data_IF_334252881690
#
_entry.id   IF_334252881690
#
_cell.length_a   1.000
_cell.length_b   1.000
_cell.length_c   1.000
_cell.angle_alpha   90.00
_cell.angle_beta   90.00
_cell.angle_gamma   90.00
#
_symmetry.space_group_name_H-M   'P 1'
#
loop_
_entity.id
_entity.type
_entity.pdbx_description
1 polymer ?
#
# COMPACT_ATOMS: atom_id res chain seq x y z
N UNK A 1 18.86 20.12 -1.69
CA UNK A 1 20.01 20.44 -1.44
C UNK A 1 20.66 19.79 -0.31
N UNK A 2 19.73 18.69 0.51
CA UNK A 2 20.49 17.72 1.64
C UNK A 2 20.74 16.71 1.08
N UNK A 3 20.51 16.12 -0.50
CA UNK A 3 20.90 14.59 -1.02
C UNK A 3 20.06 13.80 -0.69
N UNK A 4 18.32 13.90 0.25
CA UNK A 4 17.42 13.07 0.68
C UNK A 4 16.74 12.85 -0.79
N UNK A 5 16.46 11.45 -1.27
CA UNK A 5 16.15 10.81 -1.89
C UNK A 5 14.22 11.01 -2.09
N UNK A 6 13.19 11.35 -2.77
CA UNK A 6 12.34 12.01 -2.07
C UNK A 6 11.37 11.26 -3.44
N UNK A 7 10.37 10.52 -2.90
CA UNK A 7 9.74 9.49 -4.08
C UNK A 7 8.17 9.51 -3.77
N UNK A 8 7.48 10.31 -4.48
CA UNK A 8 5.99 10.55 -4.59
C UNK A 8 5.13 9.93 -5.30
N UNK A 9 3.68 9.18 -4.71
CA UNK A 9 2.77 8.79 -5.59
C UNK A 9 1.60 9.76 -5.48
N UNK A 10 1.17 10.41 -6.51
CA UNK A 10 0.66 10.87 -6.31
C UNK A 10 -0.69 11.01 -7.52
N UNK A 11 -2.08 10.64 -7.14
CA UNK A 11 -2.99 10.19 -7.85
C UNK A 11 -3.68 11.35 -8.56
N UNK A 12 -3.64 12.44 -7.97
CA UNK A 12 -4.29 13.80 -8.57
C UNK A 12 -2.61 14.80 -9.21
N UNK A 13 -3.87 16.38 -9.37
CA UNK A 13 -2.81 17.62 -9.20
C UNK A 13 -1.36 17.39 -8.53
N UNK A 14 -0.02 17.58 -9.50
CA UNK A 14 1.29 17.57 -8.56
C UNK A 14 1.72 18.83 -8.90
N UNK A 15 1.82 20.47 -8.15
CA UNK A 15 2.32 20.95 -8.22
C UNK A 15 4.04 22.13 -8.19
N UNK A 16 4.45 20.50 -8.17
CA UNK A 16 6.02 19.81 -7.41
C UNK A 16 6.65 20.09 -9.42
N UNK A 17 7.75 20.69 -9.39
CA UNK A 17 8.57 20.76 -10.54
C UNK A 17 9.67 19.68 -10.57
N UNK A 18 9.70 18.65 -11.06
CA UNK A 18 10.95 17.49 -10.51
C UNK A 18 11.85 17.51 -11.55
N UNK A 19 13.23 17.26 -10.90
CA UNK A 19 14.23 17.05 -12.33
C UNK A 19 14.97 18.23 -12.51
N UNK A 20 14.94 19.27 -11.54
CA UNK A 20 15.77 20.84 -12.10
C UNK A 20 17.07 21.00 -11.13
N UNK A 21 17.78 20.59 -11.84
CA UNK A 21 19.47 20.91 -11.08
C UNK A 21 19.31 21.60 -10.35
N UNK A 22 19.99 21.02 -9.41
CA UNK A 22 20.06 22.41 -7.98
C UNK A 22 19.12 22.45 -7.32
N UNK A 23 17.98 21.95 -7.46
CA UNK A 23 16.43 22.38 -6.67
C UNK A 23 16.24 20.72 -6.41
N UNK A 24 15.52 19.61 -7.66
CA UNK A 24 14.40 19.08 -7.25
C UNK A 24 15.12 17.53 -8.31
N UNK A 25 16.40 17.32 -8.70
CA UNK A 25 16.56 16.50 -9.07
C UNK A 25 16.72 15.24 -8.50
N UNK A 26 16.84 15.46 -7.32
CA UNK A 26 16.37 14.48 -6.11
C UNK A 26 14.79 13.85 -5.80
N UNK A 27 14.13 14.50 -6.23
CA UNK A 27 12.38 14.21 -6.55
C UNK A 27 12.09 13.48 -7.67
N UNK A 28 11.58 12.05 -7.08
CA UNK A 28 10.72 11.82 -8.07
C UNK A 28 8.91 11.14 -8.30
N UNK A 29 8.18 11.55 -8.72
CA UNK A 29 6.76 11.68 -8.61
C UNK A 29 6.47 10.80 -9.96
N UNK A 30 5.45 9.79 -9.35
CA UNK A 30 4.59 9.04 -10.27
C UNK A 30 3.17 8.88 -9.72
N UNK A 31 1.45 8.71 -10.97
CA UNK A 31 0.78 8.15 -10.37
C UNK A 31 0.53 7.26 -10.99
N UNK A 32 -0.51 6.60 -10.16
CA UNK A 32 -1.22 5.17 -10.96
C UNK A 32 -2.32 5.72 -10.83
N UNK A 33 -2.99 5.83 -12.03
CA UNK A 33 -4.40 6.04 -12.68
C UNK A 33 -4.98 4.08 -12.92
N UNK A 34 -5.66 3.57 -12.31
CA UNK A 34 -6.25 2.29 -12.76
C UNK A 34 -7.75 1.88 -12.09
N UNK A 35 -7.41 0.85 -12.20
CA UNK A 35 -9.31 0.07 -11.79
C UNK A 35 -10.24 0.57 -10.81
N UNK A 36 -9.07 0.90 -9.83
CA UNK A 36 -9.50 1.08 -8.28
C UNK A 36 -8.89 2.58 -7.79
N UNK A 37 -9.55 3.28 -6.97
CA UNK A 37 -9.12 4.90 -6.44
C UNK A 37 -8.32 4.62 -5.29
N UNK A 38 -7.13 4.76 -5.17
CA UNK A 38 -5.93 4.95 -4.37
C UNK A 38 -6.55 6.16 -3.52
N UNK A 39 -6.47 5.85 -2.30
CA UNK A 39 -7.17 6.66 -1.07
C UNK A 39 -6.26 6.83 -0.01
N UNK A 40 -5.10 5.74 0.16
CA UNK A 40 -4.36 5.95 1.11
C UNK A 40 -3.28 7.01 1.15
N UNK A 41 -3.31 7.50 2.60
CA UNK A 41 -2.35 9.02 2.80
C UNK A 41 -1.08 7.92 3.76
N UNK A 42 0.29 8.06 3.26
CA UNK A 42 0.77 7.24 3.74
C UNK A 42 2.14 8.02 3.63
N UNK A 43 2.85 8.49 4.87
CA UNK A 43 4.44 8.96 4.97
C UNK A 43 5.26 7.79 5.36
N UNK A 44 6.41 7.66 4.18
CA UNK A 44 7.19 6.89 5.04
C UNK A 44 8.62 7.75 5.19
N UNK A 45 9.09 7.63 6.35
CA UNK A 45 11.00 7.82 6.16
C UNK A 45 11.57 7.10 6.37
N UNK A 46 12.72 6.96 5.61
CA UNK A 46 13.52 5.81 5.91
C UNK A 46 14.45 6.13 7.09
N UNK A 47 14.84 7.60 7.90
CA UNK A 47 15.22 7.78 9.12
C UNK A 47 16.56 7.26 9.42
N UNK A 48 17.74 7.18 8.68
CA UNK A 48 18.75 6.02 8.30
C UNK A 48 18.50 4.72 9.16
N UNK A 49 17.42 3.83 8.71
CA UNK A 49 17.45 2.53 8.96
C UNK A 49 16.74 2.49 10.67
N UNK A 50 15.75 3.84 11.04
CA UNK A 50 14.97 3.44 12.53
C UNK A 50 13.69 4.30 11.29
N UNK A 51 12.93 3.44 10.69
CA UNK A 51 11.66 3.92 9.77
C UNK A 51 10.94 4.33 10.78
N UNK A 52 10.15 5.36 10.06
CA UNK A 52 9.51 6.05 10.91
C UNK A 52 7.84 6.02 9.95
N UNK A 53 6.66 5.48 9.83
CA UNK A 53 5.80 5.38 9.07
C UNK A 53 4.52 6.34 9.92
N UNK A 54 3.90 7.13 9.09
CA UNK A 54 2.13 8.20 9.63
C UNK A 54 1.33 7.21 8.55
N UNK A 55 0.22 7.56 8.54
CA UNK A 55 -0.57 7.24 7.95
C UNK A 55 -2.11 8.67 8.23
N UNK A 56 -2.61 9.27 7.41
CA UNK A 56 -3.47 10.10 7.86
C UNK A 56 -4.86 10.45 6.94
N UNK A 57 -5.59 11.08 7.23
CA UNK A 57 -7.12 11.87 6.68
C UNK A 57 -6.76 12.39 5.47
N UNK A 58 -5.79 13.47 5.33
CA UNK A 58 -6.02 14.86 4.92
C UNK A 58 -5.14 14.53 3.80
N UNK A 59 -5.83 14.75 2.33
CA UNK A 59 -4.96 15.12 1.46
C UNK A 59 -4.41 16.25 0.90
N UNK A 60 -2.95 16.71 0.73
CA UNK A 60 -1.97 17.90 1.13
C UNK A 60 -2.88 19.08 -0.26
N UNK A 61 -4.08 19.06 0.41
CA UNK A 61 -4.79 20.52 -0.38
C UNK A 61 -5.31 21.61 0.76
N UNK A 62 -5.14 22.57 0.03
CA UNK A 62 -5.42 24.11 1.08
C UNK A 62 -6.79 23.78 1.88
N UNK A 63 -7.88 23.06 1.51
CA UNK A 63 -9.17 23.30 1.92
C UNK A 63 -8.86 21.97 3.32
N UNK A 64 -8.42 21.54 2.79
CA UNK A 64 -8.07 20.07 3.95
C UNK A 64 -7.08 20.89 5.26
N UNK A 65 -5.89 21.31 4.91
CA UNK A 65 -5.03 21.63 5.78
C UNK A 65 -5.39 22.78 6.31
N UNK A 66 -6.11 23.70 6.02
CA UNK A 66 -6.46 25.21 6.43
C UNK A 66 -8.14 24.85 6.75
N UNK A 67 -8.91 24.48 5.70
CA UNK A 67 -10.35 24.77 6.65
C UNK A 67 -11.20 23.01 7.05
N UNK A 68 -10.27 21.92 7.70
CA UNK A 68 -10.58 21.10 8.10
C UNK A 68 -10.51 20.35 9.40
N UNK A 69 -10.47 19.21 10.20
CA UNK A 69 -9.98 18.99 11.30
C UNK A 69 -9.53 17.34 10.24
N UNK A 70 -8.45 17.01 10.67
CA UNK A 70 -7.32 16.05 9.91
C UNK A 70 -7.06 15.65 10.96
N UNK A 71 -6.84 14.05 11.07
CA UNK A 71 -5.71 13.17 12.08
C UNK A 71 -4.81 12.69 11.13
N UNK A 72 -3.09 12.64 11.67
CA UNK A 72 -2.23 12.19 10.94
C UNK A 72 -1.80 11.00 12.64
N UNK A 73 -1.25 9.87 12.68
CA UNK A 73 -1.02 8.81 13.69
C UNK A 73 0.12 8.45 13.15
N UNK A 74 0.88 7.76 14.06
CA UNK A 74 2.48 6.95 13.62
C UNK A 74 1.47 5.54 13.62
N UNK A 75 2.38 4.87 12.73
CA UNK A 75 2.07 3.13 12.71
C UNK A 75 3.26 2.72 14.02
N UNK A 76 3.06 1.95 14.87
CA UNK A 76 4.39 1.39 15.77
C UNK A 76 3.85 0.27 15.90
N UNK A 77 3.35 -0.71 15.15
CA UNK A 77 2.92 -2.48 15.56
C UNK A 77 3.63 -2.54 13.80
N UNK A 78 4.98 -3.57 13.96
CA UNK A 78 5.61 -3.86 12.83
C UNK A 78 5.03 -4.58 11.89
N UNK A 79 4.43 -5.53 12.17
CA UNK A 79 3.89 -5.98 11.03
C UNK A 79 2.66 -5.53 10.57
N UNK A 80 2.44 -4.18 11.04
CA UNK A 80 1.28 -3.55 10.25
C UNK A 80 2.37 -2.23 9.45
N UNK A 81 3.91 -2.08 9.93
CA UNK A 81 4.36 -1.27 9.18
C UNK A 81 5.05 -2.19 8.17
N UNK A 82 5.28 -3.56 8.18
CA UNK A 82 5.70 -4.18 6.81
C UNK A 82 4.73 -4.74 5.88
N UNK A 83 3.55 -4.34 5.98
CA UNK A 83 2.16 -4.82 5.02
C UNK A 83 2.25 -3.39 4.55
N UNK A 84 2.68 -1.92 4.83
CA UNK A 84 2.29 -1.07 4.45
C UNK A 84 3.44 -0.99 3.71
N UNK A 85 4.83 -1.10 3.95
CA UNK A 85 5.68 -1.27 2.91
C UNK A 85 5.89 -2.00 2.00
N UNK A 86 5.32 -3.16 1.95
CA UNK A 86 4.81 -4.33 0.91
C UNK A 86 4.09 -3.34 0.00
N UNK A 87 2.76 -2.94 0.11
CA UNK A 87 2.35 -1.87 -0.61
C UNK A 87 2.65 -0.46 -1.53
N UNK A 88 3.65 0.11 -0.46
CA UNK A 88 4.58 0.86 -1.13
C UNK A 88 5.17 0.45 -2.12
N UNK A 89 6.39 -0.95 -1.66
CA UNK A 89 6.98 -1.50 -2.60
C UNK A 89 5.98 -1.67 -3.86
N UNK A 90 5.03 -2.32 -4.05
CA UNK A 90 4.43 -2.79 -5.07
C UNK A 90 3.91 -1.58 -5.75
N UNK A 91 3.34 -0.90 -5.28
CA UNK A 91 2.56 0.32 -6.21
C UNK A 91 3.89 1.47 -6.59
N UNK A 92 5.10 1.46 -6.45
CA UNK A 92 6.43 1.91 -6.72
C UNK A 92 6.85 1.12 -7.72
N UNK A 93 6.96 -0.51 -8.02
CA UNK A 93 6.96 -1.16 -8.70
C UNK A 93 6.00 -1.55 -10.12
N UNK A 94 4.93 -0.73 -9.93
CA UNK A 94 3.71 -0.80 -11.00
C UNK A 94 4.17 -0.27 -12.12
N UNK A 95 4.65 -0.80 -13.35
CA UNK A 95 4.94 -0.26 -14.44
C UNK A 95 3.78 -0.78 -16.10
N UNK A 96 2.56 -1.20 -14.93
CA UNK A 96 1.50 -1.20 -15.64
C UNK A 96 0.48 -0.16 -16.40
N UNK A 97 0.47 0.67 -15.35
CA UNK A 97 -0.61 1.54 -14.93
C UNK A 97 0.11 3.13 -14.03
N UNK A 98 1.40 2.65 -13.65
CA UNK A 98 1.86 4.09 -13.61
C UNK A 98 2.50 5.46 -14.58
N UNK A 99 2.64 6.64 -14.64
CA UNK A 99 2.96 7.67 -15.74
C UNK A 99 3.96 8.42 -14.22
N UNK A 100 5.21 8.85 -15.42
CA UNK A 100 6.06 9.10 -14.42
C UNK A 100 6.06 11.15 -14.87
N UNK A 101 6.16 11.91 -13.64
CA UNK A 101 6.17 13.04 -13.97
C UNK A 101 7.63 13.32 -14.26
N UNK A 102 7.44 14.38 -15.37
CA UNK A 102 8.75 15.08 -16.32
C UNK A 102 9.21 16.30 -15.73
N UNK A 103 10.00 17.31 -15.93
CA UNK A 103 10.45 18.26 -15.58
C UNK A 103 9.42 19.19 -15.80
N UNK A 104 8.90 19.11 -17.88
CA UNK A 104 8.64 19.95 -18.20
C UNK A 104 6.84 19.82 -18.04
N UNK A 105 6.70 19.12 -16.46
CA UNK A 105 5.18 19.00 -16.52
C UNK A 105 4.77 17.83 -16.92
N UNK A 106 5.01 17.17 -17.74
CA UNK A 106 4.25 16.12 -18.19
C UNK A 106 4.45 14.86 -17.86
N UNK A 107 3.65 13.80 -18.29
CA UNK A 107 3.30 12.33 -17.73
C UNK A 107 3.71 11.85 -18.84
N UNK A 108 4.62 10.41 -18.55
CA UNK A 108 4.72 9.65 -19.36
C UNK A 108 4.88 7.97 -18.78
N UNK A 109 4.28 7.34 -19.83
CA UNK A 109 4.24 5.80 -19.18
C UNK A 109 5.94 5.62 -18.99
N UNK A 110 6.09 5.13 -18.05
CA UNK A 110 7.01 3.35 -17.92
C UNK A 110 7.05 3.05 -18.76
N UNK A 111 8.28 2.78 -19.56
CA UNK A 111 8.96 2.10 -20.39
C UNK A 111 9.04 0.23 -20.06
N UNK A 112 7.83 -0.35 -20.40
CA UNK A 112 7.98 -1.81 -19.88
C UNK A 112 8.65 -3.04 -20.68
N UNK A 113 10.06 -2.49 -21.28
CA UNK A 113 10.75 -3.50 -22.79
C UNK A 113 11.55 -4.62 -21.70
N UNK A 114 11.65 -5.51 -21.92
CA UNK A 114 12.51 -6.40 -21.12
C UNK A 114 12.39 -6.06 -19.66
N UNK A 115 11.25 -5.62 -19.15
CA UNK A 115 10.41 -5.86 -17.27
C UNK A 115 9.64 -6.93 -17.46
N UNK A 116 9.52 -7.01 -16.17
CA UNK A 116 8.53 -8.22 -15.45
C UNK A 116 7.09 -6.80 -15.72
N UNK A 117 6.15 -7.48 -15.66
CA UNK A 117 5.13 -6.74 -15.96
C UNK A 117 4.37 -6.63 -14.17
N UNK A 118 4.02 -5.20 -13.98
CA UNK A 118 3.27 -5.40 -12.44
C UNK A 118 2.14 -4.53 -12.34
N UNK A 119 1.04 -4.76 -12.40
CA UNK A 119 -0.05 -3.63 -12.25
C UNK A 119 -0.60 -4.53 -10.59
N UNK A 120 0.15 -2.48 -9.65
CA UNK A 120 -0.01 -2.98 -8.30
C UNK A 120 -1.45 -3.57 -8.02
N UNK A 121 -2.32 -2.94 -8.26
CA UNK A 121 -4.12 -2.73 -8.33
C UNK A 121 -5.02 -4.70 -8.09
N UNK A 122 -3.94 -5.23 -9.62
CA UNK A 122 -4.21 -6.43 -10.33
C UNK A 122 -3.47 -7.75 -8.92
N UNK A 123 -2.04 -7.18 -8.51
CA UNK A 123 -1.02 -7.94 -7.36
C UNK A 123 -1.67 -7.57 -6.08
N UNK A 124 -3.07 -6.30 -5.67
CA UNK A 124 -3.48 -6.69 -4.46
C UNK A 124 -4.83 -7.80 -4.72
N UNK A 125 -5.69 -7.42 -5.42
CA UNK A 125 -6.73 -8.83 -5.79
C UNK A 125 -6.02 -9.77 -5.76
N UNK A 126 -5.22 -10.26 -6.74
CA UNK A 126 -4.79 -12.02 -5.90
C UNK A 126 -4.68 -12.24 -4.90
N UNK A 127 -3.36 -11.33 -3.55
CA UNK A 127 -3.28 -11.60 -2.39
C UNK A 127 -4.66 -11.39 -1.93
N UNK A 128 -5.34 -10.55 -1.87
CA UNK A 128 -6.66 -11.05 -1.27
C UNK A 128 -7.28 -12.08 -1.62
N UNK A 129 -7.57 -12.54 -2.35
CA UNK A 129 -8.23 -13.94 -2.84
C UNK A 129 -7.48 -15.08 -2.44
N UNK A 130 -6.35 -14.97 -2.93
CA UNK A 130 -5.28 -16.29 -2.04
C UNK A 130 -5.49 -15.60 -0.22
N UNK A 131 -5.33 -15.08 0.07
CA UNK A 131 -5.66 -15.08 1.75
C UNK A 131 -7.02 -15.21 2.04
N UNK A 132 -7.86 -15.05 1.51
CA UNK A 132 -9.25 -15.71 1.81
C UNK A 132 -9.94 -16.62 1.28
N UNK A 133 -9.15 -17.59 0.36
CA UNK A 133 -9.11 -18.93 0.28
C UNK A 133 -8.46 -19.71 1.25
N UNK A 134 -7.31 -19.24 2.03
CA UNK A 134 -6.68 -19.82 2.95
C UNK A 134 -7.36 -19.82 4.48
N UNK A 135 -7.93 -18.96 4.52
CA UNK A 135 -8.99 -18.37 5.71
C UNK A 135 -10.00 -19.62 5.59
N UNK A 136 -10.64 -19.84 4.40
CA UNK A 136 -12.04 -20.59 3.85
C UNK A 136 -11.58 -21.77 3.98
N UNK A 137 -10.12 -22.85 4.18
CA UNK A 137 -9.69 -23.88 3.98
C UNK A 137 -9.18 -24.14 5.70
N UNK A 138 -8.88 -23.05 6.05
CA UNK A 138 -8.41 -23.25 8.00
C UNK A 138 -10.00 -23.42 8.49
N UNK A 139 -10.91 -22.62 8.51
CA UNK A 139 -11.83 -22.99 9.33
C UNK A 139 -12.86 -24.16 8.64
N UNK A 140 -12.72 -24.57 7.42
CA UNK A 140 -13.12 -26.02 7.31
C UNK A 140 -12.62 -26.98 7.87
N UNK A 141 -11.21 -26.91 7.74
CA UNK A 141 -10.15 -28.06 8.93
C UNK A 141 -10.98 -27.74 9.89
N UNK A 142 -10.89 -26.90 10.43
CA UNK A 142 -11.46 -26.34 12.38
C UNK A 142 -12.43 -27.03 12.40
N UNK A 143 -13.97 -26.78 11.40
CA UNK A 143 -14.85 -26.58 11.68
C UNK A 143 -15.47 -28.45 11.30
N UNK A 144 -14.13 -29.31 10.91
CA UNK A 144 -14.94 -30.91 10.74
C UNK A 144 -13.88 -31.46 12.09
N UNK A 145 -13.91 -30.85 12.75
CA UNK A 145 -13.56 -31.59 14.11
C UNK A 145 -15.23 -31.93 14.81
N UNK A 146 -15.70 -32.21 14.41
CA UNK A 146 -17.10 -32.49 14.72
C UNK A 146 -16.84 -33.21 16.20
N UNK A 147 -17.43 -32.73 17.51
CA UNK A 147 -17.75 -33.37 18.28
C UNK A 147 -18.87 -34.35 18.66
N UNK A 148 -18.25 -35.78 18.62
CA UNK A 148 -18.76 -37.04 18.62
C UNK A 148 -19.22 -37.34 19.98
N UNK A 149 -20.46 -36.60 20.59
CA UNK A 149 -20.79 -37.06 22.04
C UNK A 149 -20.58 -38.68 22.18
N UNK A 150 -20.03 -38.87 23.30
CA UNK A 150 -19.66 -40.37 23.90
C UNK A 150 -21.06 -40.61 24.19
N UNK A 151 -21.12 -42.01 23.34
CA UNK A 151 -22.31 -42.96 24.09
C UNK A 151 -22.95 -43.08 25.47
N UNK A 152 -23.89 -42.99 25.88
CA UNK A 152 -24.25 -42.49 27.43
C UNK A 152 -23.57 -44.15 27.54
N UNK A 153 -23.21 -44.69 28.76
CA UNK A 153 -22.89 -45.63 29.69
C UNK A 153 -24.40 -46.51 29.66
N UNK A 154 -24.08 -47.71 29.24
CA UNK A 154 -25.24 -48.54 29.82
C UNK A 154 -25.65 -48.61 31.34
N UNK A 155 -26.36 -48.31 31.59
CA UNK A 155 -26.89 -48.59 33.09
C UNK A 155 -27.10 -49.60 33.51
N UNK A 156 -25.71 -50.03 34.26
CA UNK A 156 -25.73 -51.65 34.70
C UNK A 156 -26.72 -52.25 35.56
N UNK A 157 -27.75 -52.64 35.49
CA UNK A 157 -28.67 -52.72 36.32
C UNK A 157 -28.09 -54.19 37.45
N UNK A 158 -28.17 -53.78 38.72
CA UNK A 158 -27.52 -54.67 39.64
C UNK A 158 -29.28 -55.87 40.07
#
# INVERSE_FOLDING_TARGET
SCGVQIYLLIRGICCLRVGIPGVSENIHVRSIVGNFLEHSRIFYFHNNGSDEIYMGSADWMPRNLDRRVEIVFPVEDEQIKNEIKHVLDLEFRDNVKAHILQPDGTYEKQDKRGTTLINSQMEFCREATEKAEALKKKEKHENSRVFIPAEPAEDVEE
#
